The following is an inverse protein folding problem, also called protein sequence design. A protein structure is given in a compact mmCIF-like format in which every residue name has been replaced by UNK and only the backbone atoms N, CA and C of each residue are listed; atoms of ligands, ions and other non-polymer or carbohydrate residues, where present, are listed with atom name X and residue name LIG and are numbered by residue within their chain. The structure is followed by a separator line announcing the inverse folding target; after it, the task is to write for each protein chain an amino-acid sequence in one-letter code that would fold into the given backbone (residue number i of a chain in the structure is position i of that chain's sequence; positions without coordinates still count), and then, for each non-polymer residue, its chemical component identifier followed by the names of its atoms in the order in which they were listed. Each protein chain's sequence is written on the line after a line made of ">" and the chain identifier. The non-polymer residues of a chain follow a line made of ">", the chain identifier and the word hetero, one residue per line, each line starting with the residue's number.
data_IF_506571195980
#
_entry.id   IF_506571195980
#
_cell.length_a   1.000
_cell.length_b   1.000
_cell.length_c   1.000
_cell.angle_alpha   90.00
_cell.angle_beta   90.00
_cell.angle_gamma   90.00
#
_symmetry.space_group_name_H-M   'P 1'
#
loop_
_entity.id
_entity.type
_entity.pdbx_description
1 polymer ?
#
# COMPACT_ATOMS: atom_id res chain seq x y z
N UNK A 1 -17.02 -12.79 30.92
CA UNK A 1 -15.57 -12.65 30.41
C UNK A 1 -15.73 -11.20 29.29
N UNK A 2 -15.20 -9.98 29.39
CA UNK A 2 -15.31 -8.61 28.79
C UNK A 2 -14.54 -9.14 27.48
N UNK A 3 -15.66 -9.56 26.11
CA UNK A 3 -14.84 -9.51 25.03
C UNK A 3 -14.28 -8.24 24.96
N UNK A 4 -12.88 -7.75 25.18
CA UNK A 4 -11.67 -6.70 24.76
C UNK A 4 -12.18 -6.15 23.59
N UNK A 5 -12.95 -5.36 23.43
CA UNK A 5 -13.36 -4.79 21.97
C UNK A 5 -11.32 -4.05 21.21
N UNK A 6 -11.60 -4.82 20.24
CA UNK A 6 -10.54 -4.94 19.68
C UNK A 6 -10.53 -3.17 19.13
N UNK A 7 -9.60 -2.79 19.32
CA UNK A 7 -9.04 -0.65 19.44
C UNK A 7 -9.39 -0.24 17.88
N UNK A 8 -10.48 0.69 17.77
CA UNK A 8 -10.54 0.66 16.32
C UNK A 8 -10.21 1.47 15.78
N UNK A 9 -9.58 0.91 14.83
CA UNK A 9 -9.18 1.39 13.51
C UNK A 9 -9.28 3.46 12.82
N UNK A 10 -8.49 3.69 12.65
CA UNK A 10 -8.40 4.98 11.95
C UNK A 10 -8.01 4.87 10.78
N UNK A 11 -9.43 5.33 9.82
CA UNK A 11 -8.71 4.95 8.25
C UNK A 11 -8.18 6.43 7.95
N UNK A 12 -8.54 7.56 8.58
CA UNK A 12 -8.46 9.04 8.28
C UNK A 12 -6.90 8.89 7.95
N UNK A 13 -6.17 9.70 6.87
CA UNK A 13 -4.68 9.76 6.98
C UNK A 13 -4.31 11.41 6.01
N UNK A 14 -2.86 11.92 5.95
CA UNK A 14 -2.69 12.35 5.08
C UNK A 14 -1.41 12.43 4.68
N UNK A 15 -1.04 12.75 3.40
CA UNK A 15 0.61 12.51 2.90
C UNK A 15 1.73 13.20 4.37
N UNK A 16 1.12 14.27 5.01
CA UNK A 16 2.26 14.98 6.08
C UNK A 16 2.28 13.88 7.15
N UNK A 17 1.44 12.73 7.04
CA UNK A 17 1.20 11.76 8.04
C UNK A 17 2.08 10.70 7.57
N UNK A 18 2.18 10.37 6.15
CA UNK A 18 2.83 8.97 5.98
C UNK A 18 3.64 8.53 6.84
N UNK A 19 4.16 7.35 6.76
CA UNK A 19 4.83 6.65 7.54
C UNK A 19 5.82 5.64 6.22
N UNK A 20 4.53 5.33 5.63
CA UNK A 20 5.11 4.35 4.46
C UNK A 20 5.83 4.45 3.54
N UNK A 21 4.15 5.31 2.71
CA UNK A 21 5.02 5.49 1.30
C UNK A 21 5.21 6.85 1.16
N UNK A 22 5.69 7.43 0.26
CA UNK A 22 6.51 8.43 0.11
C UNK A 22 5.75 8.99 -1.09
N UNK A 23 4.82 10.09 -1.21
CA UNK A 23 4.48 10.71 -2.98
C UNK A 23 4.68 11.73 -3.42
N UNK A 24 5.48 11.96 -4.12
CA UNK A 24 5.91 12.73 -5.19
C UNK A 24 4.98 13.16 -6.23
N UNK A 25 5.33 14.06 -6.98
CA UNK A 25 4.70 14.77 -7.90
C UNK A 25 5.71 15.29 -9.41
N UNK A 26 5.83 15.23 -10.36
CA UNK A 26 6.54 15.59 -11.28
C UNK A 26 6.07 15.46 -12.60
N UNK A 27 5.54 16.72 -12.77
CA UNK A 27 4.41 17.33 -14.10
C UNK A 27 3.64 16.31 -13.85
N UNK A 28 3.21 15.20 -14.80
CA UNK A 28 2.05 14.08 -15.18
C UNK A 28 2.21 13.11 -14.51
N UNK A 29 3.31 12.98 -13.65
CA UNK A 29 3.58 11.47 -13.26
C UNK A 29 3.81 12.13 -11.35
N UNK A 30 3.09 10.95 -10.90
CA UNK A 30 3.05 10.92 -9.13
C UNK A 30 4.27 9.35 -9.20
N UNK A 31 4.76 9.83 -8.11
CA UNK A 31 5.63 8.41 -7.64
C UNK A 31 4.73 8.09 -6.34
N UNK A 32 5.16 6.68 -6.15
CA UNK A 32 4.32 6.24 -4.99
C UNK A 32 5.82 5.01 -4.35
N UNK A 33 6.71 5.94 -3.69
CA UNK A 33 8.01 5.23 -3.33
C UNK A 33 7.54 4.45 -1.56
N UNK A 34 7.63 2.98 -1.99
CA UNK A 34 7.78 2.20 -0.75
C UNK A 34 8.68 2.44 0.23
N UNK A 35 8.94 3.04 1.24
CA UNK A 35 9.52 2.81 2.56
C UNK A 35 8.93 2.67 3.49
N UNK A 36 8.93 1.60 3.76
CA UNK A 36 8.42 1.53 5.08
C UNK A 36 8.80 1.54 6.27
N UNK A 37 8.28 2.39 7.04
CA UNK A 37 9.11 1.91 8.63
C UNK A 37 8.64 1.06 9.58
N UNK A 38 9.55 0.08 9.89
CA UNK A 38 9.84 -0.90 10.55
C UNK A 38 9.14 -0.74 11.89
N UNK A 39 9.30 -0.04 12.42
CA UNK A 39 8.73 0.30 13.65
C UNK A 39 7.30 0.92 14.20
N UNK A 40 6.78 1.15 12.59
CA UNK A 40 5.47 1.77 12.27
C UNK A 40 4.18 0.76 12.03
N UNK A 41 4.40 -0.23 12.48
CA UNK A 41 2.70 -1.07 12.49
C UNK A 41 2.13 -0.78 13.08
N UNK A 42 0.93 -0.91 12.81
CA UNK A 42 -0.45 -0.24 13.15
C UNK A 42 -1.04 -1.18 14.61
N UNK A 43 -0.18 -2.17 14.73
CA UNK A 43 -0.17 -2.84 16.34
C UNK A 43 0.67 -2.86 16.81
N UNK A 44 1.25 -3.67 18.09
CA UNK A 44 2.50 -4.03 18.67
C UNK A 44 2.16 -5.50 18.58
N UNK A 45 3.59 -5.85 18.52
CA UNK A 45 3.97 -7.23 17.90
C UNK A 45 4.54 -7.60 17.34
N UNK A 46 4.50 -7.05 15.79
CA UNK A 46 5.48 -7.29 14.65
C UNK A 46 6.52 -5.95 13.93
N UNK A 47 7.14 -6.36 13.19
CA UNK A 47 7.55 -5.32 12.32
C UNK A 47 7.50 -5.36 11.13
N UNK A 48 7.45 -4.53 10.28
CA UNK A 48 7.33 -3.98 8.79
C UNK A 48 8.87 -4.83 8.40
N UNK A 49 9.63 -5.40 8.38
CA UNK A 49 10.73 -5.65 7.23
C UNK A 49 10.65 -5.93 6.21
N UNK A 50 11.65 -5.50 5.14
CA UNK A 50 11.74 -5.89 3.96
C UNK A 50 10.31 -5.23 3.36
N UNK A 51 10.02 -4.01 3.38
CA UNK A 51 8.57 -3.62 2.83
C UNK A 51 7.40 -4.90 3.43
N UNK A 52 7.53 -5.53 4.14
CA UNK A 52 6.14 -6.42 4.56
C UNK A 52 5.04 -5.24 4.86
N UNK A 53 3.96 -5.82 4.70
CA UNK A 53 2.32 -5.25 4.24
C UNK A 53 1.69 -5.26 5.74
N UNK A 54 1.15 -4.32 6.17
CA UNK A 54 -0.31 -4.69 7.17
C UNK A 54 -1.22 -3.69 6.60
N UNK A 55 -2.25 -3.58 7.29
CA UNK A 55 -2.94 -2.62 7.19
C UNK A 55 -2.89 -0.88 6.84
N UNK A 56 -2.02 -0.64 7.72
CA UNK A 56 -1.33 0.68 8.04
C UNK A 56 -1.24 1.22 7.15
N UNK A 57 -0.43 0.31 6.42
CA UNK A 57 0.19 0.45 4.75
C UNK A 57 -0.46 0.61 3.99
N UNK A 58 -1.40 -0.29 4.14
CA UNK A 58 -2.43 0.34 3.21
C UNK A 58 -3.37 0.91 3.17
N UNK A 59 -3.63 1.63 4.07
CA UNK A 59 -4.18 2.99 4.35
C UNK A 59 -3.93 3.80 3.79
N UNK A 60 -2.37 4.06 3.83
CA UNK A 60 -1.46 4.95 3.38
C UNK A 60 -1.93 4.96 1.83
N UNK A 61 -1.78 3.70 1.38
CA UNK A 61 -1.94 3.27 -0.28
C UNK A 61 -3.41 4.18 -0.85
N UNK A 62 -4.28 3.31 0.04
CA UNK A 62 -5.43 4.01 -0.37
C UNK A 62 -5.92 5.64 -0.55
N UNK A 63 -5.78 6.12 0.45
CA UNK A 63 -5.83 7.63 0.56
C UNK A 63 -4.90 8.38 -0.01
N UNK A 64 -3.39 7.77 -0.66
CA UNK A 64 -2.90 8.19 -1.52
C UNK A 64 -3.47 8.36 -3.49
N UNK A 65 -3.76 6.94 -3.57
CA UNK A 65 -4.44 7.05 -4.88
C UNK A 65 -5.53 8.01 -4.74
N UNK A 66 -6.54 7.80 -4.15
CA UNK A 66 -7.63 8.53 -4.14
C UNK A 66 -7.28 10.08 -4.31
N UNK A 67 -6.42 10.40 -3.72
CA UNK A 67 -5.68 12.04 -3.93
C UNK A 67 -5.35 12.24 -5.20
N UNK A 68 -4.67 11.18 -5.79
CA UNK A 68 -3.53 11.58 -7.13
C UNK A 68 -5.38 11.38 -8.02
N UNK A 69 -5.84 10.75 -7.70
CA UNK A 69 -7.22 10.78 -9.19
C UNK A 69 -7.73 11.76 -8.80
N UNK A 70 -8.42 12.56 -7.58
CA UNK A 70 -9.37 13.51 -7.30
C UNK A 70 -8.85 14.52 -7.08
N UNK A 71 -7.58 14.92 -6.74
CA UNK A 71 -7.14 16.22 -6.08
C UNK A 71 -5.89 16.53 -7.17
N UNK A 72 -5.48 15.67 -8.28
CA UNK A 72 -4.20 15.87 -8.90
C UNK A 72 -4.99 15.43 -10.29
N UNK A 73 -5.50 16.08 -10.88
CA UNK A 73 -6.22 15.76 -12.26
C UNK A 73 -5.29 16.23 -13.63
N UNK A 74 -4.15 16.93 -13.17
CA UNK A 74 -2.81 16.38 -14.07
C UNK A 74 -1.96 15.25 -14.02
N UNK A 75 -2.14 14.82 -13.12
CA UNK A 75 -1.41 13.42 -13.20
C UNK A 75 -2.34 12.16 -14.09
N UNK A 76 -1.42 11.68 -14.57
CA UNK A 76 -1.56 10.65 -16.22
C UNK A 76 -0.77 9.24 -16.21
N UNK A 77 -0.10 9.25 -14.90
CA UNK A 77 0.90 8.09 -14.86
C UNK A 77 1.83 8.23 -13.28
N UNK A 78 1.21 7.09 -12.57
CA UNK A 78 1.32 6.55 -11.27
C UNK A 78 2.58 5.30 -11.37
N UNK A 79 3.70 5.59 -10.59
CA UNK A 79 4.80 4.47 -10.93
C UNK A 79 4.95 3.94 -9.21
N UNK A 80 4.87 3.13 -9.24
CA UNK A 80 5.21 2.58 -7.75
C UNK A 80 6.25 1.60 -7.99
N UNK A 81 6.99 2.11 -6.69
CA UNK A 81 8.40 1.64 -6.63
C UNK A 81 8.66 1.29 -5.15
N UNK A 82 9.98 0.78 -5.34
CA UNK A 82 10.84 0.69 -3.32
C UNK A 82 11.66 1.90 -3.53
N UNK A 83 11.65 2.24 -2.23
CA UNK A 83 13.04 3.65 -1.84
C UNK A 83 13.86 2.26 -1.49
N UNK A 84 14.05 0.97 -1.04
CA UNK A 84 14.79 0.08 -0.02
C UNK A 84 15.71 -0.74 -1.21
N UNK A 85 17.19 -0.75 -0.36
CA UNK A 85 17.56 -1.90 -1.61
C UNK A 85 17.22 -3.23 -1.13
N UNK A 86 17.17 -3.29 -2.52
CA UNK A 86 17.09 -5.46 -3.22
C UNK A 86 15.74 -5.68 -2.76
N UNK A 87 14.87 -4.86 -2.35
CA UNK A 87 13.65 -5.65 -2.02
C UNK A 87 12.41 -4.53 -2.79
N UNK A 88 11.40 -4.88 -3.31
CA UNK A 88 10.52 -3.76 -3.69
C UNK A 88 8.86 -4.50 -2.26
N UNK A 89 8.34 -5.18 -2.15
CA UNK A 89 7.68 -5.58 -1.16
C UNK A 89 7.77 -7.10 -0.98
N UNK A 90 7.50 -7.52 0.28
CA UNK A 90 7.71 -8.88 1.08
C UNK A 90 6.18 -10.02 0.55
N UNK A 91 5.40 -8.68 0.57
CA UNK A 91 4.02 -9.23 0.94
C UNK A 91 3.37 -8.69 2.28
N UNK A 92 2.46 -9.84 2.95
CA UNK A 92 1.54 -9.42 3.90
C UNK A 92 2.22 -10.40 5.12
N UNK A 93 2.88 -8.63 6.34
CA UNK A 93 3.55 -9.33 7.45
C UNK A 93 3.04 -10.80 8.20
N UNK A 94 3.45 -11.64 8.06
CA UNK A 94 3.47 -13.02 8.84
C UNK A 94 3.04 -12.94 10.24
N UNK A 95 4.29 -12.33 11.00
CA UNK A 95 3.73 -11.99 12.11
C UNK A 95 2.73 -11.37 12.60
N UNK A 96 2.08 -10.03 11.22
CA UNK A 96 1.14 -9.60 11.93
C UNK A 96 -0.17 -10.69 11.89
N UNK A 97 0.01 -11.22 10.94
CA UNK A 97 -1.23 -12.56 10.49
C UNK A 97 -1.50 -13.12 12.04
N UNK A 98 -0.27 -13.94 12.23
CA UNK A 98 0.18 -14.80 13.54
C UNK A 98 -0.58 -14.00 15.14
N UNK A 99 -0.67 -12.58 14.89
CA UNK A 99 -1.18 -12.04 16.19
C UNK A 99 -2.37 -11.61 15.89
N UNK A 100 -3.35 -11.89 14.55
CA UNK A 100 -4.45 -11.56 14.40
C UNK A 100 -5.68 -12.23 14.34
N UNK A 101 -6.70 -12.00 15.01
CA UNK A 101 -8.06 -12.78 14.70
C UNK A 101 -8.81 -13.10 13.25
N UNK A 102 -9.28 -13.63 13.38
CA UNK A 102 -9.99 -13.94 12.09
C UNK A 102 -10.41 -12.79 11.25
N UNK A 103 -11.61 -12.25 12.34
CA UNK A 103 -12.27 -10.99 12.08
C UNK A 103 -10.77 -10.15 11.87
N UNK A 104 -10.09 -9.90 11.73
CA UNK A 104 -9.52 -8.87 11.41
C UNK A 104 -8.27 -9.14 10.26
N UNK A 105 -8.44 -11.07 10.34
CA UNK A 105 -7.56 -10.45 8.76
C UNK A 105 -8.66 -10.56 7.45
N UNK A 106 -10.18 -11.23 7.92
CA UNK A 106 -10.52 -10.61 6.53
C UNK A 106 -10.80 -9.19 6.63
N UNK A 107 -11.42 -8.90 7.41
CA UNK A 107 -11.25 -6.89 6.84
C UNK A 107 -10.06 -6.81 6.63
N UNK A 108 -8.69 -7.15 7.36
CA UNK A 108 -7.55 -6.74 6.30
C UNK A 108 -7.12 -7.28 4.96
N UNK A 109 -8.40 -8.26 4.48
CA UNK A 109 -8.05 -8.71 3.35
C UNK A 109 -8.85 -8.14 2.03
N UNK A 110 -9.99 -8.00 2.75
CA UNK A 110 -11.07 -6.91 2.21
C UNK A 110 -10.46 -5.30 1.87
N UNK A 111 -9.90 -4.79 2.97
CA UNK A 111 -9.31 -3.61 2.38
C UNK A 111 -8.15 -3.59 1.06
N UNK A 112 -7.41 -4.29 1.51
CA UNK A 112 -6.55 -4.68 0.37
C UNK A 112 -6.59 -4.89 -1.28
N UNK A 113 -7.89 -5.37 -1.33
CA UNK A 113 -8.85 -6.10 -2.64
C UNK A 113 -9.38 -4.67 -3.11
N UNK A 114 -9.91 -3.99 -2.18
CA UNK A 114 -10.65 -2.45 -2.67
C UNK A 114 -9.83 -1.71 -3.37
N UNK A 115 -8.63 -1.55 -2.24
CA UNK A 115 -7.42 -0.76 -3.02
C UNK A 115 -7.01 -1.13 -4.51
N UNK A 116 -6.87 -2.39 -4.58
CA UNK A 116 -6.76 -2.79 -5.73
C UNK A 116 -7.36 -2.33 -7.00
N UNK A 117 -8.90 -2.94 -6.65
CA UNK A 117 -9.93 -2.73 -7.44
C UNK A 117 -10.05 -0.72 -7.48
N UNK A 118 -9.46 -0.25 -6.83
CA UNK A 118 -9.21 1.17 -6.97
C UNK A 118 -8.39 1.62 -8.06
N UNK A 119 -7.13 0.66 -8.55
CA UNK A 119 -6.21 0.93 -9.12
C UNK A 119 -6.84 0.72 -10.86
N UNK A 120 -7.67 -0.41 -10.84
CA UNK A 120 -8.16 -0.64 -11.95
C UNK A 120 -9.15 0.24 -12.47
N UNK A 121 -10.01 0.44 -11.26
CA UNK A 121 -11.24 1.49 -11.42
C UNK A 121 -10.62 2.78 -11.95
N UNK A 122 -9.57 3.13 -11.66
CA UNK A 122 -8.87 4.23 -11.60
C UNK A 122 -8.25 4.32 -13.23
N UNK A 123 -7.27 3.35 -13.68
CA UNK A 123 -7.25 3.23 -14.69
C UNK A 123 -8.53 3.30 -16.38
N UNK A 124 -9.00 2.18 -15.80
CA UNK A 124 -10.43 2.32 -16.54
C UNK A 124 -11.04 3.64 -17.13
N UNK A 125 -11.62 4.73 -15.25
CA UNK A 125 -12.70 5.59 -15.60
C UNK A 125 -11.86 6.71 -15.71
N UNK A 126 -10.56 6.93 -14.92
CA UNK A 126 -10.05 8.58 -14.24
C UNK A 126 -8.72 8.56 -15.40
N UNK A 127 -8.31 7.96 -16.32
CA UNK A 127 -7.63 7.90 -17.29
C UNK A 127 -6.29 7.96 -16.60
N UNK A 128 -5.78 7.26 -15.77
CA UNK A 128 -4.40 6.67 -14.40
C UNK A 128 -3.84 5.50 -15.40
N UNK A 129 -2.53 5.70 -15.27
CA UNK A 129 -2.06 4.27 -16.03
C UNK A 129 -1.13 3.37 -14.54
N UNK A 130 -1.32 2.56 -14.40
CA UNK A 130 -0.43 2.33 -12.80
C UNK A 130 0.96 1.75 -13.63
N UNK A 131 2.06 1.59 -13.08
CA UNK A 131 3.15 1.09 -13.75
C UNK A 131 3.56 0.71 -12.24
N UNK A 132 4.35 -0.53 -11.61
CA UNK A 132 5.47 -1.26 -11.24
C UNK A 132 6.16 -1.28 -11.54
N UNK A 133 7.22 -0.61 -11.17
CA UNK A 133 8.75 -0.07 -11.26
C UNK A 133 9.21 -1.51 -9.81
N UNK A 134 9.76 -2.49 -10.13
CA UNK A 134 9.86 -3.68 -9.74
C UNK A 134 11.56 -3.89 -9.14
N UNK A 135 12.24 -3.03 -8.45
CA UNK A 135 13.68 -3.16 -7.93
C UNK A 135 14.18 -4.04 -7.33
N UNK A 136 13.01 -5.10 -6.49
CA UNK A 136 13.74 -6.12 -5.76
C UNK A 136 12.98 -7.21 -5.52
N UNK A 137 13.19 -7.70 -4.51
CA UNK A 137 12.26 -9.34 -4.19
C UNK A 137 11.04 -8.76 -3.80
N UNK A 138 10.37 -9.56 -4.77
CA UNK A 138 8.38 -9.02 -4.93
C UNK A 138 7.80 -10.24 -4.90
N UNK A 139 6.94 -10.34 -3.59
CA UNK A 139 6.57 -11.95 -3.24
C UNK A 139 5.16 -11.54 -2.56
N UNK A 140 4.26 -12.77 -2.57
CA UNK A 140 3.13 -12.65 -2.09
C UNK A 140 2.40 -11.32 -2.51
N UNK A 141 1.58 -10.72 -1.49
CA UNK A 141 0.99 -9.61 -1.59
C UNK A 141 1.57 -8.55 -2.49
N UNK A 142 2.74 -8.64 -2.43
CA UNK A 142 3.41 -7.47 -3.27
C UNK A 142 3.69 -7.82 -4.67
N UNK A 143 3.49 -8.80 -4.73
CA UNK A 143 3.26 -9.44 -6.54
C UNK A 143 2.53 -9.30 -6.63
N UNK A 144 0.99 -9.33 -5.91
CA UNK A 144 -0.51 -9.14 -6.29
C UNK A 144 -0.73 -7.31 -5.88
N UNK A 145 0.27 -6.46 -5.60
CA UNK A 145 0.56 -4.66 -5.61
C UNK A 145 0.34 -4.89 -7.02
N UNK A 146 2.02 -5.27 -7.51
CA UNK A 146 2.40 -5.12 -8.90
C UNK A 146 1.51 -5.89 -10.32
N UNK A 147 0.71 -7.12 -9.97
CA UNK A 147 -0.30 -7.14 -11.16
C UNK A 147 -1.60 -6.37 -11.02
N UNK A 148 -1.64 -5.21 -9.78
CA UNK A 148 -2.97 -4.62 -9.54
C UNK A 148 -2.68 -3.41 -10.72
N UNK A 149 -1.45 -3.44 -10.98
CA UNK A 149 -0.55 -2.12 -12.07
C UNK A 149 -1.26 -2.70 -13.15
N UNK A 150 -1.12 -1.66 -14.35
CA UNK A 150 -1.12 -1.89 -15.66
C UNK A 150 -0.45 -2.37 -16.21
N UNK A 151 1.41 -2.31 -16.25
CA UNK A 151 2.57 -2.51 -16.49
C UNK A 151 3.31 -2.84 -15.22
N UNK A 152 4.14 -4.23 -15.31
CA UNK A 152 5.32 -4.69 -14.26
C UNK A 152 6.42 -4.14 -15.16
N UNK A 153 7.44 -3.25 -14.90
CA UNK A 153 8.67 -3.33 -15.25
C UNK A 153 9.78 -3.61 -14.03
N UNK A 154 10.58 -4.30 -14.98
CA UNK A 154 11.64 -4.95 -13.76
C UNK A 154 12.96 -4.07 -13.74
N UNK A 155 13.29 -3.74 -13.08
CA UNK A 155 14.66 -2.59 -13.06
C UNK A 155 15.79 -3.14 -12.41
#
# INVERSE_FOLDING_TARGET
>A
MSEQQAPRVDYQTHPSQYKHWKLKFEGPVATLGADFDENAGLRPGYKLKLNSYDLGVDIELNDAVNRIRFEHPEVRTVVLTSLKDKVFCSGANIFMLGVSSHAWKVNFCKFTNETRNGFEDSSKYSGLKFLAAVNGSCAGGGYELALACDEIILV
#
